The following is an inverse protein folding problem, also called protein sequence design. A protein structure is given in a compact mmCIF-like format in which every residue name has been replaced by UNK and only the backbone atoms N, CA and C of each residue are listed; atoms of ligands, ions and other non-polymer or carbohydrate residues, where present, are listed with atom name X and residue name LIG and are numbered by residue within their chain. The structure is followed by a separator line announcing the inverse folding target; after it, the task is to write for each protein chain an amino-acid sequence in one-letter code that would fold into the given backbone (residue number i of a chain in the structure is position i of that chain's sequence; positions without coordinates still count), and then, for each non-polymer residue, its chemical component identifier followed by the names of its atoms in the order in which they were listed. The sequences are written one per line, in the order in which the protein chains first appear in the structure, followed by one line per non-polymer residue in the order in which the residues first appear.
data_IF_050301226192
#
_entry.id   IF_050301226192
#
_cell.length_a   1.000
_cell.length_b   1.000
_cell.length_c   1.000
_cell.angle_alpha   90.00
_cell.angle_beta   90.00
_cell.angle_gamma   90.00
#
_symmetry.space_group_name_H-M   'P 1'
#
loop_
_entity.id
_entity.type
_entity.pdbx_description
1 polymer ?
#
# COMPACT_ATOMS: atom_id res chain seq x y z
N UNK A 1 -5.53 25.86 -10.29
CA UNK A 1 -6.61 25.66 -9.14
C UNK A 1 -6.21 25.73 -7.35
N UNK A 2 -6.88 26.37 -6.67
CA UNK A 2 -5.90 26.51 -4.98
C UNK A 2 -6.73 24.57 -4.76
N UNK A 3 -5.59 24.02 -4.44
CA UNK A 3 -6.20 22.56 -3.80
C UNK A 3 -6.43 22.76 -2.40
N UNK A 4 -7.59 22.42 -2.15
CA UNK A 4 -8.37 22.26 -0.61
C UNK A 4 -7.44 21.41 -0.13
N UNK A 5 -7.63 20.45 1.36
CA UNK A 5 -7.57 19.33 2.13
C UNK A 5 -8.22 18.23 1.22
N UNK A 6 -9.48 18.09 1.03
CA UNK A 6 -10.25 17.07 0.89
C UNK A 6 -9.82 17.08 -1.10
N UNK A 7 -9.00 18.01 -2.12
CA UNK A 7 -8.78 17.51 -2.99
C UNK A 7 -7.37 17.15 -3.25
N UNK A 8 -6.29 17.81 -2.10
CA UNK A 8 -5.42 16.40 -1.91
C UNK A 8 -5.09 15.51 -1.37
N UNK A 9 -6.17 14.90 -0.01
CA UNK A 9 -6.69 13.45 0.08
C UNK A 9 -6.51 12.54 -0.94
N UNK A 10 -8.03 13.56 -1.58
CA UNK A 10 -8.16 12.29 -2.58
C UNK A 10 -7.20 12.00 -3.90
N UNK A 11 -7.04 12.95 -4.46
CA UNK A 11 -5.92 12.93 -5.23
C UNK A 11 -4.56 12.18 -4.82
N UNK A 12 -4.14 11.90 -3.78
CA UNK A 12 -2.99 11.49 -3.00
C UNK A 12 -3.50 9.73 -2.76
N UNK A 13 -4.58 9.74 -2.21
CA UNK A 13 -5.06 8.28 -2.38
C UNK A 13 -5.29 7.25 -3.17
N UNK A 14 -6.20 7.93 -4.18
CA UNK A 14 -6.37 7.68 -5.91
C UNK A 14 -4.84 7.20 -6.48
N UNK A 15 -3.71 8.21 -6.30
CA UNK A 15 -2.02 7.62 -6.61
C UNK A 15 -1.78 6.99 -6.42
N UNK A 16 -1.98 6.76 -5.31
CA UNK A 16 -1.36 5.39 -4.18
C UNK A 16 -1.86 4.49 -4.93
N UNK A 17 -3.52 4.09 -4.83
CA UNK A 17 -4.46 3.15 -5.20
C UNK A 17 -3.90 2.56 -6.85
N UNK A 18 -3.33 3.78 -7.75
CA UNK A 18 -3.59 3.07 -8.84
C UNK A 18 -2.01 2.44 -9.19
N UNK A 19 -0.79 3.41 -8.37
CA UNK A 19 0.85 2.71 -7.97
C UNK A 19 0.91 1.38 -7.48
N UNK A 20 0.03 1.07 -6.76
CA UNK A 20 0.06 -0.49 -6.16
C UNK A 20 -0.86 -1.56 -7.15
N UNK A 21 -2.01 -0.45 -7.92
CA UNK A 21 -2.53 -1.51 -8.86
C UNK A 21 -1.45 -1.69 -9.64
N UNK A 22 -0.77 -0.51 -10.42
CA UNK A 22 0.00 -1.12 -11.16
C UNK A 22 1.14 -2.17 -11.03
N UNK A 23 2.21 -2.12 -9.97
CA UNK A 23 2.80 -3.08 -8.92
C UNK A 23 1.98 -4.28 -9.00
N UNK A 24 0.57 -4.36 -8.26
CA UNK A 24 0.44 -5.92 -8.19
C UNK A 24 0.02 -6.58 -9.84
N UNK A 25 -0.27 -6.16 -10.71
CA UNK A 25 -0.57 -6.52 -12.57
C UNK A 25 0.73 -6.81 -12.66
N UNK A 26 1.80 -5.81 -12.40
CA UNK A 26 3.08 -5.73 -13.44
C UNK A 26 3.93 -7.01 -12.59
N UNK A 27 3.53 -7.38 -11.44
CA UNK A 27 4.77 -8.12 -10.41
C UNK A 27 4.65 -9.50 -10.83
N UNK A 28 3.29 -9.97 -10.73
CA UNK A 28 2.72 -11.93 -11.48
C UNK A 28 3.50 -11.52 -12.95
N UNK A 29 3.73 -10.73 -13.85
CA UNK A 29 3.90 -10.81 -15.34
C UNK A 29 5.67 -10.82 -15.02
N UNK A 30 6.01 -9.59 -14.66
CA UNK A 30 7.19 -9.93 -14.51
C UNK A 30 8.41 -11.33 -13.58
N UNK A 31 7.77 -11.64 -12.66
CA UNK A 31 7.48 -12.87 -12.04
C UNK A 31 7.67 -14.25 -13.19
N UNK A 32 6.80 -14.20 -13.80
CA UNK A 32 6.73 -15.39 -14.70
C UNK A 32 7.52 -15.39 -16.37
N UNK A 33 7.69 -13.85 -16.45
CA UNK A 33 8.77 -13.69 -17.32
C UNK A 33 10.03 -13.92 -16.67
N UNK A 34 10.49 -13.94 -15.80
CA UNK A 34 11.94 -14.06 -15.10
C UNK A 34 11.79 -15.41 -15.08
N UNK A 35 10.82 -16.01 -14.21
CA UNK A 35 11.22 -17.48 -14.23
C UNK A 35 10.93 -18.34 -15.54
N UNK A 36 10.77 -17.85 -16.64
CA UNK A 36 10.68 -18.63 -17.83
C UNK A 36 12.20 -18.07 -18.23
N UNK A 37 12.44 -17.15 -18.47
CA UNK A 37 13.85 -16.77 -19.06
C UNK A 37 14.79 -17.19 -18.35
N UNK A 38 15.06 -17.45 -17.02
CA UNK A 38 15.71 -18.23 -16.54
C UNK A 38 15.89 -19.89 -16.63
N UNK A 39 14.30 -20.31 -16.58
CA UNK A 39 14.25 -21.71 -17.30
C UNK A 39 14.99 -22.25 -18.94
N UNK A 40 15.01 -21.03 -19.75
CA UNK A 40 15.08 -21.02 -20.99
C UNK A 40 16.78 -21.02 -21.19
N UNK A 41 17.76 -20.41 -20.26
CA UNK A 41 18.78 -19.77 -20.47
C UNK A 41 19.55 -20.79 -19.03
N UNK A 42 18.86 -22.00 -18.61
CA UNK A 42 18.91 -22.90 -17.25
C UNK A 42 20.28 -23.82 -17.27
N UNK A 43 20.22 -24.29 -18.75
CA UNK A 43 21.30 -24.87 -18.92
C UNK A 43 22.43 -24.61 -19.42
N UNK A 44 22.36 -23.50 -20.35
CA UNK A 44 23.54 -22.48 -20.30
C UNK A 44 24.48 -21.68 -19.21
N UNK A 45 23.98 -21.26 -18.03
CA UNK A 45 24.14 -21.06 -17.09
C UNK A 45 25.01 -21.90 -16.43
N UNK A 46 24.44 -23.35 -15.95
CA UNK A 46 24.70 -24.75 -15.34
C UNK A 46 25.94 -24.74 -15.75
N UNK A 47 26.05 -24.72 -17.35
CA UNK A 47 27.72 -25.15 -17.94
C UNK A 47 28.52 -24.11 -17.86
N UNK A 48 28.55 -22.61 -17.57
CA UNK A 48 29.10 -21.94 -17.46
C UNK A 48 29.67 -21.78 -16.23
N UNK A 49 28.54 -21.80 -15.10
CA UNK A 49 28.83 -22.08 -13.68
C UNK A 49 29.81 -23.32 -13.61
N UNK A 50 29.49 -24.17 -13.88
CA UNK A 50 30.50 -25.58 -13.47
C UNK A 50 31.82 -25.39 -13.99
N UNK A 51 32.08 -25.03 -15.72
CA UNK A 51 33.39 -25.01 -16.14
C UNK A 51 34.66 -23.64 -16.03
N UNK A 52 33.54 -23.00 -15.29
CA UNK A 52 34.28 -22.09 -14.79
C UNK A 52 34.49 -22.16 -13.40
N UNK A 53 33.85 -23.01 -12.31
CA UNK A 53 34.79 -23.33 -10.95
C UNK A 53 35.38 -24.76 -11.32
N UNK A 54 34.92 -25.57 -12.69
CA UNK A 54 35.79 -27.07 -12.23
C UNK A 54 37.43 -26.30 -13.23
N UNK A 55 37.65 -25.39 -14.01
CA UNK A 55 38.95 -24.21 -14.46
C UNK A 55 40.05 -23.99 -13.75
N UNK A 56 38.89 -22.68 -13.36
CA UNK A 56 39.63 -21.20 -12.50
C UNK A 56 38.93 -21.62 -10.85
N UNK A 57 38.13 -22.32 -10.16
CA UNK A 57 37.86 -22.63 -8.83
C UNK A 57 38.99 -23.03 -8.22
N UNK A 58 38.89 -22.75 -6.92
CA UNK A 58 40.01 -23.52 -6.28
C UNK A 58 39.60 -24.50 -4.98
N UNK A 59 39.92 -25.37 -5.19
CA UNK A 59 40.04 -27.06 -4.03
C UNK A 59 39.30 -27.35 -3.24
N UNK A 60 38.71 -25.84 -2.14
CA UNK A 60 37.16 -25.24 -1.57
C UNK A 60 36.40 -25.45 -2.28
N UNK A 61 36.02 -24.74 -3.01
CA UNK A 61 35.11 -24.31 -4.37
C UNK A 61 34.53 -25.60 -5.27
N UNK A 62 36.18 -26.49 -4.92
CA UNK A 62 35.42 -27.85 -5.84
C UNK A 62 35.08 -29.48 -4.89
N UNK A 63 35.30 -28.67 -3.51
CA UNK A 63 35.03 -29.76 -2.60
C UNK A 63 33.35 -29.44 -2.41
N UNK A 64 32.78 -28.11 -2.31
CA UNK A 64 32.26 -27.38 -1.83
C UNK A 64 30.21 -28.65 -1.96
N UNK A 65 29.62 -28.93 -1.74
CA UNK A 65 28.44 -29.91 -1.73
C UNK A 65 27.31 -29.23 -2.84
N UNK A 66 27.46 -27.32 -2.92
CA UNK A 66 26.92 -27.07 -3.95
C UNK A 66 27.63 -27.44 -5.63
N UNK A 67 28.75 -27.45 -5.56
CA UNK A 67 29.56 -27.83 -6.95
C UNK A 67 29.49 -29.23 -7.15
N UNK A 68 29.86 -30.38 -6.25
CA UNK A 68 29.26 -31.63 -6.22
C UNK A 68 27.79 -32.31 -7.10
N UNK A 69 26.62 -31.19 -6.62
CA UNK A 69 25.45 -31.34 -7.35
C UNK A 69 25.38 -31.07 -8.35
N UNK A 70 26.18 -29.66 -8.40
CA UNK A 70 26.25 -29.13 -10.10
C UNK A 70 26.87 -30.04 -10.94
N UNK A 71 28.34 -30.62 -10.25
CA UNK A 71 29.06 -31.59 -10.85
C UNK A 71 28.40 -32.84 -11.91
N UNK A 72 26.88 -33.43 -10.85
CA UNK A 72 25.96 -34.33 -10.76
C UNK A 72 25.34 -34.29 -12.34
N UNK A 73 24.65 -32.98 -12.00
CA UNK A 73 23.78 -33.00 -13.10
C UNK A 73 24.42 -32.13 -14.49
N UNK A 74 25.66 -31.60 -14.54
CA UNK A 74 26.31 -31.36 -16.02
C UNK A 74 26.71 -32.47 -16.52
N UNK A 75 27.50 -33.70 -15.58
CA UNK A 75 27.77 -35.03 -16.14
C UNK A 75 26.88 -35.80 -17.05
N UNK A 76 25.59 -35.65 -16.19
CA UNK A 76 24.05 -36.52 -17.01
C UNK A 76 23.90 -36.01 -18.65
N UNK A 77 24.49 -35.08 -18.33
CA UNK A 77 23.84 -33.86 -19.93
C UNK A 77 24.95 -33.97 -20.89
N UNK A 78 26.32 -33.42 -20.87
CA UNK A 78 27.20 -33.78 -21.21
C UNK A 78 28.50 -34.42 -20.76
N UNK A 79 29.33 -34.69 -21.65
CA UNK A 79 30.84 -35.38 -21.47
C UNK A 79 31.72 -34.32 -22.22
N UNK A 80 32.49 -34.22 -21.10
CA UNK A 80 33.79 -32.77 -21.74
C UNK A 80 35.08 -32.98 -21.91
N UNK A 81 35.74 -32.23 -21.98
CA UNK A 81 37.58 -32.42 -22.32
C UNK A 81 37.75 -30.93 -21.79
N UNK A 82 38.78 -31.07 -20.60
CA UNK A 82 39.48 -29.80 -21.04
C UNK A 82 40.68 -29.51 -21.87
N UNK A 83 41.03 -28.77 -22.62
CA UNK A 83 42.20 -28.71 -23.28
C UNK A 83 43.36 -28.16 -22.72
N UNK A 84 44.53 -29.14 -22.19
CA UNK A 84 45.60 -29.05 -21.25
C UNK A 84 46.66 -27.43 -22.67
N UNK A 85 46.27 -26.77 -22.80
CA UNK A 85 47.00 -25.56 -23.63
C UNK A 85 47.59 -24.83 -22.42
N UNK A 86 49.07 -24.80 -22.65
CA UNK A 86 50.16 -24.09 -21.74
C UNK A 86 49.74 -22.71 -21.12
N UNK A 87 48.99 -22.07 -21.72
CA UNK A 87 49.17 -20.41 -21.25
C UNK A 87 47.58 -20.76 -20.28
N UNK A 88 47.33 -20.05 -19.03
CA UNK A 88 45.82 -20.17 -18.25
C UNK A 88 44.66 -18.99 -19.22
N UNK A 89 44.89 -18.40 -20.08
CA UNK A 89 44.56 -17.45 -20.52
C UNK A 89 43.79 -18.33 -22.06
N UNK A 90 44.35 -19.54 -22.32
CA UNK A 90 44.00 -20.12 -23.52
C UNK A 90 43.41 -21.65 -22.87
N UNK A 91 42.71 -21.62 -21.64
CA UNK A 91 42.68 -22.82 -21.06
C UNK A 91 40.79 -23.04 -21.47
N UNK A 92 40.53 -23.58 -22.77
CA UNK A 92 39.51 -23.77 -22.78
C UNK A 92 38.64 -25.64 -22.79
N UNK A 93 37.40 -25.44 -22.71
CA UNK A 93 36.75 -26.51 -22.79
C UNK A 93 35.71 -26.86 -23.82
N UNK A 94 35.64 -27.99 -24.25
CA UNK A 94 35.04 -29.09 -25.44
C UNK A 94 34.02 -29.33 -24.97
N UNK A 95 33.35 -29.78 -25.08
CA UNK A 95 31.67 -30.67 -24.71
C UNK A 95 31.19 -30.60 -25.45
N UNK A 96 30.22 -31.76 -25.43
CA UNK A 96 29.23 -32.76 -26.57
C UNK A 96 27.99 -33.23 -25.84
N UNK A 97 27.00 -32.84 -25.66
CA UNK A 97 25.90 -33.59 -25.34
C UNK A 97 25.73 -34.61 -25.76
N UNK A 98 25.30 -35.46 -24.46
CA UNK A 98 25.08 -36.89 -24.83
C UNK A 98 23.49 -37.53 -25.40
N UNK A 99 22.84 -36.29 -25.05
CA UNK A 99 21.20 -36.52 -25.85
C UNK A 99 21.52 -36.28 -26.87
N UNK A 100 21.44 -37.01 -28.53
CA UNK A 100 21.33 -36.53 -29.84
C UNK A 100 20.22 -35.54 -30.30
N UNK A 101 19.07 -35.70 -28.91
CA UNK A 101 17.80 -34.71 -29.49
C UNK A 101 18.01 -33.18 -28.76
N UNK A 102 19.15 -33.27 -27.17
CA UNK A 102 19.32 -32.29 -27.02
C UNK A 102 20.62 -31.37 -27.89
N UNK A 103 21.23 -31.92 -28.50
CA UNK A 103 22.43 -31.38 -29.19
C UNK A 103 21.43 -31.27 -30.50
N UNK A 104 20.24 -31.81 -31.52
CA UNK A 104 19.69 -30.87 -32.16
C UNK A 104 19.32 -29.71 -32.12
N UNK A 105 18.29 -29.83 -30.83
CA UNK A 105 17.58 -28.36 -30.67
C UNK A 105 18.30 -27.72 -29.72
N UNK A 106 19.22 -27.74 -29.15
CA UNK A 106 19.98 -26.81 -28.06
C UNK A 106 21.28 -26.79 -28.93
N UNK A 107 21.87 -27.29 -28.74
CA UNK A 107 23.40 -27.55 -29.06
C UNK A 107 23.85 -26.42 -30.40
N UNK A 108 23.01 -26.05 -31.58
CA UNK A 108 23.63 -25.25 -32.60
C UNK A 108 22.71 -23.91 -32.27
N UNK A 109 22.23 -23.89 -31.20
CA UNK A 109 21.99 -22.15 -30.58
C UNK A 109 22.30 -21.72 -29.29
N UNK A 110 23.21 -23.00 -28.64
CA UNK A 110 23.15 -22.05 -27.23
C UNK A 110 25.27 -21.75 -27.00
N UNK A 111 25.04 -20.42 -27.06
CA UNK A 111 26.06 -19.12 -26.02
C UNK A 111 25.76 -19.37 -24.74
N UNK A 112 26.88 -20.62 -24.43
CA UNK A 112 26.92 -20.75 -23.00
C UNK A 112 26.93 -19.19 -22.29
N UNK A 113 28.10 -18.19 -22.89
CA UNK A 113 28.43 -16.76 -22.46
C UNK A 113 27.18 -16.06 -22.18
N UNK A 114 26.39 -16.38 -23.84
CA UNK A 114 25.13 -15.03 -23.73
C UNK A 114 23.65 -15.95 -23.05
N UNK A 115 23.82 -17.14 -23.25
CA UNK A 115 22.69 -17.78 -21.96
C UNK A 115 23.09 -17.18 -20.06
N UNK A 116 24.56 -17.32 -19.89
CA UNK A 116 24.71 -17.03 -19.13
C UNK A 116 24.46 -15.39 -18.33
N UNK A 117 24.55 -14.56 -19.20
CA UNK A 117 24.49 -13.00 -19.22
C UNK A 117 22.70 -12.99 -19.29
N UNK A 118 22.04 -13.64 -20.15
CA UNK A 118 20.79 -13.30 -20.44
C UNK A 118 20.17 -13.98 -18.48
N UNK A 119 20.52 -15.40 -18.28
CA UNK A 119 20.05 -15.85 -17.05
C UNK A 119 20.13 -14.55 -15.77
N UNK A 120 21.48 -14.12 -15.66
CA UNK A 120 21.58 -12.72 -14.66
C UNK A 120 20.18 -12.01 -14.39
N UNK A 121 20.59 -11.82 -16.30
CA UNK A 121 19.60 -10.07 -16.35
C UNK A 121 17.70 -10.80 -15.64
N UNK A 122 17.64 -12.01 -16.26
CA UNK A 122 16.23 -12.47 -15.90
C UNK A 122 15.75 -12.53 -14.47
N UNK A 123 17.28 -13.07 -13.96
CA UNK A 123 17.44 -12.87 -12.06
C UNK A 123 17.35 -12.01 -11.77
N UNK A 124 17.68 -10.91 -12.03
CA UNK A 124 17.62 -9.44 -11.70
C UNK A 124 16.20 -8.31 -11.86
N UNK A 125 15.64 -9.08 -12.45
CA UNK A 125 14.02 -8.09 -13.25
C UNK A 125 13.33 -8.23 -11.70
N UNK A 126 13.28 -9.18 -11.15
CA UNK A 126 12.13 -8.43 -9.79
C UNK A 126 12.65 -7.72 -8.75
N UNK A 127 13.42 -8.01 -8.81
CA UNK A 127 14.60 -7.09 -7.57
C UNK A 127 14.74 -5.44 -8.22
N UNK A 128 14.73 -4.93 -9.51
CA UNK A 128 14.93 -3.74 -10.03
C UNK A 128 13.50 -3.53 -9.72
N UNK A 129 12.45 -4.18 -10.82
CA UNK A 129 11.17 -3.69 -10.15
C UNK A 129 10.46 -3.24 -8.99
N UNK A 130 10.83 -3.93 -8.15
CA UNK A 130 11.07 -3.61 -6.44
C UNK A 130 11.22 -2.44 -5.74
N UNK A 131 12.67 -2.52 -6.41
CA UNK A 131 13.63 -1.03 -6.07
C UNK A 131 12.91 0.04 -6.91
N UNK A 132 12.51 -0.10 -8.33
CA UNK A 132 11.72 1.41 -8.85
C UNK A 132 10.23 1.91 -8.12
N UNK A 133 9.73 0.32 -7.90
CA UNK A 133 8.03 0.96 -7.19
C UNK A 133 8.61 1.41 -5.78
N UNK A 134 9.31 0.97 -5.35
CA UNK A 134 9.84 1.75 -3.88
C UNK A 134 10.28 3.46 -3.97
N UNK A 135 10.46 3.35 -4.98
CA UNK A 135 11.18 4.68 -5.68
C UNK A 135 10.37 5.60 -5.66
N UNK A 136 9.47 5.30 -6.70
CA UNK A 136 8.20 5.76 -6.96
C UNK A 136 7.29 6.09 -6.16
N UNK A 137 6.89 5.18 -5.05
CA UNK A 137 6.21 5.35 -3.79
C UNK A 137 6.64 6.66 -2.80
N UNK A 138 7.99 6.66 -2.64
CA UNK A 138 8.51 7.90 -1.96
C UNK A 138 8.59 9.26 -2.45
N UNK A 139 8.41 9.46 -4.29
CA UNK A 139 8.09 10.11 -5.07
C UNK A 139 6.97 11.01 -4.72
N UNK A 140 5.62 9.60 -4.44
CA UNK A 140 4.24 10.03 -4.49
C UNK A 140 4.01 10.50 -2.88
N UNK A 141 4.96 10.04 -2.20
CA UNK A 141 4.56 10.54 -0.19
C UNK A 141 5.26 12.12 -0.45
N UNK A 142 6.18 12.21 -1.49
CA UNK A 142 6.92 13.81 -1.47
C UNK A 142 5.99 14.80 -1.94
N UNK A 143 5.64 13.71 -3.18
CA UNK A 143 4.71 15.14 -3.40
C UNK A 143 3.63 15.28 -2.65
N UNK A 144 2.86 14.15 -1.49
CA UNK A 144 1.66 14.94 -1.09
C UNK A 144 2.36 15.42 0.06
N UNK A 145 3.54 15.84 0.80
CA UNK A 145 4.27 16.28 1.68
C UNK A 145 4.18 17.79 1.13
N UNK A 146 4.32 17.99 -0.08
CA UNK A 146 4.62 19.30 -0.63
C UNK A 146 3.39 20.38 -0.71
N UNK A 147 2.87 19.45 -1.56
CA UNK A 147 0.80 19.65 -1.33
C UNK A 147 0.41 20.23 -0.15
N UNK A 148 0.81 19.93 0.97
CA UNK A 148 0.23 20.07 2.28
C UNK A 148 1.27 21.14 3.13
N UNK A 149 2.58 21.10 2.64
CA UNK A 149 2.89 22.14 3.02
C UNK A 149 2.91 23.43 2.06
N UNK A 150 2.79 23.43 0.81
CA UNK A 150 2.09 24.58 0.14
C UNK A 150 0.74 24.77 0.91
N UNK A 151 0.09 23.98 1.29
CA UNK A 151 -1.35 24.78 1.66
C UNK A 151 -1.19 25.55 3.61
N UNK A 152 0.09 25.08 3.90
CA UNK A 152 0.00 25.48 5.26
C UNK A 152 0.67 27.07 4.99
N UNK A 153 1.57 27.21 3.88
CA UNK A 153 2.20 28.02 3.70
C UNK A 153 0.95 29.47 2.90
N UNK A 154 0.21 28.86 1.93
CA UNK A 154 -0.80 29.45 1.68
C UNK A 154 -2.13 29.84 2.43
N UNK A 155 -2.50 29.49 3.70
CA UNK A 155 -3.17 29.86 5.23
C UNK A 155 -2.41 30.47 6.06
N UNK A 156 -1.11 30.14 6.29
CA UNK A 156 -0.41 31.08 7.35
C UNK A 156 0.73 31.90 6.59
N UNK A 157 0.21 32.86 5.73
CA UNK A 157 1.34 33.25 4.87
C UNK A 157 2.43 34.17 5.93
N UNK A 158 2.23 35.20 6.90
CA UNK A 158 3.01 35.91 7.91
C UNK A 158 3.99 34.56 8.46
N UNK A 159 3.86 33.76 9.09
CA UNK A 159 4.94 32.72 9.47
C UNK A 159 5.71 32.26 8.69
N UNK A 160 5.34 32.43 7.25
CA UNK A 160 6.62 31.43 5.88
C UNK A 160 7.00 32.23 4.77
N UNK A 161 6.36 33.64 4.75
CA UNK A 161 6.63 34.70 3.46
C UNK A 161 7.12 36.06 4.20
N UNK A 162 6.95 36.52 5.31
CA UNK A 162 7.20 37.43 5.57
C UNK A 162 8.63 38.03 5.56
N UNK A 163 9.70 37.11 5.45
CA UNK A 163 10.72 37.51 5.60
C UNK A 163 11.61 37.03 4.04
N UNK A 164 10.71 36.75 3.08
CA UNK A 164 11.33 36.26 1.69
C UNK A 164 11.04 37.51 0.93
N UNK A 165 12.46 37.85 0.35
CA UNK A 165 12.57 38.44 -0.84
C UNK A 165 11.80 38.32 -2.28
N UNK A 166 11.31 39.71 -2.43
CA UNK A 166 10.91 39.46 -4.36
C UNK A 166 11.43 40.70 -4.79
N UNK A 167 11.47 40.24 -6.21
CA UNK A 167 12.23 41.23 -7.30
C UNK A 167 11.75 42.13 -7.97
N UNK A 168 12.24 43.08 -8.27
CA UNK A 168 11.37 44.43 -8.39
C UNK A 168 11.03 44.03 -10.14
N UNK A 169 11.52 42.79 -10.67
CA UNK A 169 10.74 42.48 -12.17
C UNK A 169 9.89 41.50 -11.69
N UNK A 170 9.46 40.78 -10.81
CA UNK A 170 8.44 39.87 -10.37
C UNK A 170 7.29 40.81 -10.11
N UNK A 171 7.56 42.34 -9.43
CA UNK A 171 5.90 42.84 -9.32
C UNK A 171 5.87 43.89 -10.58
N UNK A 172 6.41 44.02 -11.66
CA UNK A 172 6.44 44.78 -12.72
C UNK A 172 5.16 44.02 -13.22
N UNK A 173 5.12 42.83 -13.13
CA UNK A 173 3.50 42.37 -13.97
C UNK A 173 2.43 42.49 -13.62
N UNK A 174 2.71 43.19 -12.43
CA UNK A 174 0.97 42.90 -11.80
C UNK A 174 0.37 42.26 -11.26
N UNK A 175 0.74 41.35 -11.44
CA UNK A 175 -0.29 39.58 -10.61
C UNK A 175 0.44 39.50 -9.40
N UNK A 176 0.16 40.13 -8.50
CA UNK A 176 0.26 39.70 -6.84
C UNK A 176 0.25 38.55 -6.19
N UNK A 177 -0.91 37.42 -6.92
CA UNK A 177 -0.99 36.60 -6.63
C UNK A 177 -0.45 35.37 -7.75
N UNK A 178 0.03 35.80 -8.57
CA UNK A 178 1.24 34.94 -9.39
C UNK A 178 2.43 34.66 -8.16
N UNK A 179 3.07 36.53 -7.93
CA UNK A 179 3.91 36.56 -7.16
C UNK A 179 4.18 35.71 -6.02
N UNK A 180 2.88 35.71 -4.69
CA UNK A 180 2.54 35.05 -3.89
C UNK A 180 2.37 33.24 -3.76
N UNK A 181 2.38 32.85 -5.19
CA UNK A 181 2.50 31.34 -5.80
C UNK A 181 3.85 31.31 -5.57
N UNK A 182 4.53 31.67 -6.76
CA UNK A 182 6.12 31.60 -6.71
C UNK A 182 6.58 31.47 -5.53
N UNK A 183 6.42 32.37 -4.49
CA UNK A 183 7.10 32.63 -2.82
C UNK A 183 7.06 31.26 -2.49
N UNK A 184 5.10 31.07 -2.74
CA UNK A 184 5.14 29.47 -1.81
C UNK A 184 5.48 28.87 -2.72
N UNK A 185 5.89 28.80 -3.95
CA UNK A 185 6.42 27.60 -4.56
C UNK A 185 8.42 27.64 -4.23
N UNK A 186 8.85 28.41 -3.99
CA UNK A 186 10.50 28.63 -3.69
C UNK A 186 10.46 28.34 -2.31
N UNK A 187 9.89 28.60 -1.38
CA UNK A 187 9.60 27.94 0.25
C UNK A 187 9.68 26.80 0.25
N UNK A 188 8.47 25.88 -0.26
CA UNK A 188 8.38 24.29 -0.67
C UNK A 188 8.98 23.56 -1.11
N UNK A 189 9.90 23.92 -2.06
CA UNK A 189 11.03 23.76 -2.73
C UNK A 189 12.35 23.72 -1.85
N UNK A 190 12.36 24.71 -0.81
CA UNK A 190 13.52 24.63 0.10
C UNK A 190 13.24 23.55 1.20
N UNK A 191 11.76 23.37 1.80
CA UNK A 191 11.57 22.44 2.65
C UNK A 191 12.00 21.37 2.25
N UNK A 192 11.62 20.84 0.78
CA UNK A 192 11.81 19.74 0.14
C UNK A 192 13.21 18.99 -0.18
N UNK A 193 14.22 19.99 0.04
CA UNK A 193 15.70 19.87 -0.01
C UNK A 193 16.06 19.77 1.41
N UNK A 194 15.27 19.62 2.03
CA UNK A 194 15.87 19.37 3.85
C UNK A 194 15.80 17.51 4.04
N UNK A 195 15.86 17.34 5.54
CA UNK A 195 15.58 15.73 5.96
C UNK A 195 14.39 15.96 5.60
N UNK A 196 13.44 14.51 5.34
CA UNK A 196 11.56 13.85 5.61
C UNK A 196 11.70 14.76 7.28
N UNK A 197 12.40 14.74 8.61
CA UNK A 197 12.27 14.97 9.70
C UNK A 197 12.09 16.30 9.99
N UNK A 198 12.30 17.29 9.08
CA UNK A 198 12.37 18.72 9.58
C UNK A 198 10.74 19.00 8.75
N UNK A 199 10.06 18.10 7.82
CA UNK A 199 8.72 18.18 7.83
C UNK A 199 7.75 18.00 8.34
N UNK A 200 8.03 17.08 9.25
CA UNK A 200 7.56 16.54 10.62
C UNK A 200 7.33 17.81 11.56
N UNK A 201 8.70 18.37 11.59
CA UNK A 201 8.81 19.67 12.64
C UNK A 201 8.61 20.66 12.22
N UNK A 202 7.96 20.82 11.02
CA UNK A 202 7.19 22.04 10.62
C UNK A 202 5.43 21.76 10.65
N UNK A 203 4.81 20.70 10.81
CA UNK A 203 3.72 20.08 11.07
C UNK A 203 3.69 20.52 12.73
N UNK A 204 4.41 20.00 13.80
CA UNK A 204 4.20 19.75 14.90
C UNK A 204 4.42 21.32 15.40
N UNK A 205 4.96 22.35 14.81
CA UNK A 205 4.93 23.89 14.55
C UNK A 205 3.80 24.59 14.27
N UNK A 206 2.99 23.94 13.65
CA UNK A 206 1.38 24.02 13.46
C UNK A 206 0.00 23.78 14.85
N UNK A 207 0.86 22.98 15.53
CA UNK A 207 -0.04 22.18 16.71
C UNK A 207 -0.45 20.94 15.94
N UNK A 208 -0.33 20.18 15.07
CA UNK A 208 -0.51 19.08 14.90
C UNK A 208 0.24 17.97 16.03
N UNK A 209 -0.63 17.01 15.98
CA UNK A 209 -0.38 15.81 17.24
C UNK A 209 0.67 14.92 16.94
N UNK A 210 1.77 14.82 17.05
CA UNK A 210 2.76 13.40 16.74
C UNK A 210 3.00 12.76 17.21
N UNK A 211 2.11 12.77 18.43
CA UNK A 211 2.08 11.63 19.37
C UNK A 211 1.83 10.15 18.80
N UNK A 212 1.32 10.26 17.42
CA UNK A 212 0.48 9.03 17.09
C UNK A 212 1.62 8.63 15.95
N UNK A 213 2.51 9.16 15.87
CA UNK A 213 3.28 9.24 14.55
C UNK A 213 4.70 8.44 14.92
N UNK A 214 4.98 8.46 16.11
CA UNK A 214 6.39 8.03 16.78
C UNK A 214 7.51 6.83 15.91
N UNK A 215 6.13 5.40 16.26
CA UNK A 215 6.07 4.34 15.36
C UNK A 215 6.06 4.17 13.57
N UNK A 216 5.03 4.62 13.40
CA UNK A 216 4.88 5.01 11.79
C UNK A 216 5.74 5.85 11.11
N UNK A 217 6.53 7.45 11.86
CA UNK A 217 7.94 7.65 11.45
C UNK A 217 9.17 6.67 11.09
N UNK A 218 9.49 5.62 12.50
CA UNK A 218 10.33 5.22 12.72
C UNK A 218 10.21 4.21 11.43
N UNK A 219 9.41 3.28 11.12
CA UNK A 219 9.00 2.56 10.01
C UNK A 219 9.20 3.30 8.81
N UNK A 220 8.97 4.82 8.53
CA UNK A 220 9.11 5.47 7.45
C UNK A 220 10.62 6.10 7.47
N UNK A 221 11.57 5.69 8.74
CA UNK A 221 13.03 5.89 8.33
C UNK A 221 13.66 5.29 7.92
N UNK A 222 13.17 3.76 7.88
CA UNK A 222 13.64 2.41 7.18
C UNK A 222 13.56 2.37 5.78
N UNK A 223 12.94 2.74 5.73
CA UNK A 223 12.00 3.12 4.16
C UNK A 223 12.70 4.12 3.30
N UNK A 224 13.49 5.11 3.68
CA UNK A 224 13.92 6.37 3.43
C UNK A 224 15.55 5.39 3.44
N UNK A 225 15.67 5.10 4.39
CA UNK A 225 17.11 4.04 4.45
C UNK A 225 17.65 3.67 3.31
N UNK A 226 16.53 2.68 3.37
CA UNK A 226 16.53 1.67 1.96
C UNK A 226 16.70 1.99 0.69
N UNK A 227 15.54 3.10 0.46
CA UNK A 227 15.41 3.89 -0.68
C UNK A 227 17.32 4.36 -0.54
N UNK A 228 17.70 4.70 0.18
CA UNK A 228 19.29 5.88 0.22
C UNK A 228 19.95 4.70 -0.63
N UNK A 229 20.09 3.41 0.14
CA UNK A 229 21.09 2.48 -0.50
C UNK A 229 21.11 1.77 -1.67
N UNK A 230 19.63 1.83 -1.84
CA UNK A 230 19.48 1.21 -3.62
C UNK A 230 20.19 2.07 -4.20
N UNK A 231 19.90 3.20 -4.40
CA UNK A 231 19.87 4.98 -5.02
C UNK A 231 21.56 4.79 -5.07
N UNK A 232 22.18 4.98 -4.10
CA UNK A 232 23.65 5.41 -4.04
C UNK A 232 24.57 4.27 -3.13
N UNK A 233 24.16 3.28 -3.09
CA UNK A 233 24.86 1.97 -2.60
C UNK A 233 24.81 0.44 -2.75
N UNK A 234 24.01 0.07 -4.17
CA UNK A 234 23.73 -0.94 -5.31
C UNK A 234 23.01 -1.74 -3.73
N UNK A 235 21.93 -1.27 -2.98
CA UNK A 235 21.42 -1.79 -1.76
C UNK A 235 22.00 -2.30 -0.54
N UNK A 236 23.29 -2.39 -0.60
CA UNK A 236 24.06 -2.79 0.28
C UNK A 236 24.49 -1.57 1.60
N UNK A 237 24.29 -2.22 2.97
CA UNK A 237 24.25 -1.90 3.94
C UNK A 237 25.38 -0.89 4.18
N UNK A 238 25.13 0.30 4.92
CA UNK A 238 26.38 1.45 5.07
C UNK A 238 26.16 2.06 6.42
N UNK A 239 27.34 2.52 7.01
CA UNK A 239 27.21 3.08 8.35
C UNK A 239 25.74 4.30 8.44
N UNK A 240 25.59 5.15 7.33
CA UNK A 240 24.78 5.93 7.41
C UNK A 240 23.19 5.12 7.41
N UNK A 241 22.94 3.90 6.78
CA UNK A 241 21.61 3.20 7.03
C UNK A 241 21.61 2.52 8.49
N UNK A 242 22.22 2.29 9.33
CA UNK A 242 22.65 1.30 10.40
C UNK A 242 22.66 2.78 11.54
N UNK A 243 23.07 4.11 11.18
CA UNK A 243 22.49 5.28 12.66
C UNK A 243 21.37 5.53 11.92
N UNK A 244 20.26 5.62 11.32
CA UNK A 244 19.52 6.15 10.80
C UNK A 244 18.12 5.01 11.19
N UNK A 245 18.14 3.92 11.34
CA UNK A 245 17.36 3.07 11.59
C UNK A 245 17.27 2.49 12.81
N UNK A 246 16.92 2.67 13.90
CA UNK A 246 17.26 2.33 15.09
C UNK A 246 16.26 1.04 15.62
N UNK A 247 17.55 0.21 15.75
CA UNK A 247 17.52 -1.31 16.14
C UNK A 247 17.25 -2.19 14.91
N UNK A 248 18.39 -1.56 13.79
CA UNK A 248 18.30 -3.01 12.90
C UNK A 248 18.92 -3.72 13.51
N UNK A 249 18.34 -4.91 12.62
CA UNK A 249 19.22 -6.09 12.53
C UNK A 249 20.09 -6.44 11.47
N UNK A 250 19.88 -6.04 10.83
CA UNK A 250 21.26 -6.17 9.43
C UNK A 250 22.42 -5.62 9.60
N UNK A 251 23.16 -6.09 8.96
CA UNK A 251 24.90 -5.89 9.32
C UNK A 251 25.43 -5.16 8.31
N UNK A 252 26.73 -3.97 8.37
CA UNK A 252 27.58 -3.77 7.53
C UNK A 252 27.88 -4.26 6.36
N UNK A 253 27.62 -3.85 5.29
CA UNK A 253 28.01 -4.50 3.79
C UNK A 253 27.37 -6.23 3.43
N UNK A 254 25.65 -6.15 4.21
CA UNK A 254 24.98 -6.78 3.92
C UNK A 254 23.82 -6.18 2.56
N UNK A 255 23.35 -7.07 1.51
CA UNK A 255 22.70 -6.76 0.77
C UNK A 255 21.33 -7.27 0.54
N UNK A 256 20.65 -5.39 1.18
CA UNK A 256 19.27 -5.60 0.96
C UNK A 256 18.33 -6.07 -0.60
N UNK A 257 17.60 -6.51 -0.62
CA UNK A 257 16.32 -6.84 -1.49
C UNK A 257 15.04 -6.20 -1.05
N UNK A 258 14.38 -5.95 -1.88
CA UNK A 258 13.09 -5.12 -1.99
C UNK A 258 11.76 -6.16 -2.27
N UNK A 259 11.46 -6.95 -1.70
CA UNK A 259 10.91 -8.51 -1.93
C UNK A 259 9.23 -7.69 -2.17
N UNK A 260 8.40 -8.57 -2.75
CA UNK A 260 6.50 -8.29 -2.81
C UNK A 260 6.32 -7.76 -1.43
N UNK A 261 6.57 -8.80 0.00
CA UNK A 261 6.07 -8.30 0.93
C UNK A 261 6.99 -6.99 1.63
N UNK A 262 7.23 -6.63 1.28
CA UNK A 262 8.66 -5.41 1.92
C UNK A 262 8.07 -4.28 1.00
N UNK A 263 7.42 -4.47 -0.16
CA UNK A 263 6.92 -3.14 -0.90
C UNK A 263 5.29 -3.09 -0.42
N UNK A 264 4.25 -4.65 -0.31
CA UNK A 264 3.03 -4.20 0.21
C UNK A 264 2.60 -3.41 2.12
N UNK A 265 4.14 -3.89 2.29
CA UNK A 265 4.00 -3.11 3.81
C UNK A 265 4.69 -1.41 3.56
N UNK A 266 5.46 -1.47 2.63
CA UNK A 266 6.01 0.29 2.57
C UNK A 266 4.94 0.74 1.98
N UNK A 267 3.73 0.58 1.06
CA UNK A 267 2.56 1.32 0.77
C UNK A 267 1.39 1.33 1.95
N UNK A 268 1.60 0.28 2.82
CA UNK A 268 0.75 0.17 4.03
C UNK A 268 1.44 1.75 4.91
N UNK A 269 2.76 1.96 5.45
CA UNK A 269 3.56 2.59 5.84
C UNK A 269 2.68 4.04 5.47
N UNK A 270 3.31 4.28 3.76
CA UNK A 270 3.15 5.49 3.30
C UNK A 270 2.14 5.82 3.41
N UNK A 271 0.72 5.05 3.41
CA UNK A 271 -1.02 5.79 3.46
C UNK A 271 -1.14 5.70 4.94
N UNK A 272 -0.61 4.85 5.86
CA UNK A 272 -0.64 5.51 6.99
C UNK A 272 -0.25 6.92 7.66
N UNK A 273 0.48 7.34 7.27
CA UNK A 273 1.34 8.68 7.03
C UNK A 273 0.30 9.59 6.67
N UNK A 274 0.18 8.68 5.68
CA UNK A 274 -0.94 10.31 4.56
C UNK A 274 -2.07 10.45 5.25
N UNK A 275 -2.74 9.42 5.94
CA UNK A 275 -4.15 9.51 6.63
C UNK A 275 -3.84 10.21 8.09
N UNK A 276 -2.94 9.96 8.65
CA UNK A 276 -2.54 10.66 10.14
C UNK A 276 -2.49 12.26 10.01
N UNK A 277 -1.60 12.27 8.73
CA UNK A 277 -1.02 14.03 8.75
C UNK A 277 -2.28 14.60 8.17
N UNK A 278 -3.20 14.02 7.66
CA UNK A 278 -4.28 14.89 7.03
C UNK A 278 -5.63 14.75 8.32
N UNK A 279 -5.75 13.69 9.05
CA UNK A 279 -6.30 13.97 10.07
C UNK A 279 -6.07 15.08 11.35
N UNK A 280 -4.92 15.56 10.98
CA UNK A 280 -3.88 16.25 12.01
C UNK A 280 -4.14 17.74 11.04
N UNK A 281 -3.98 17.85 10.16
CA UNK A 281 -3.82 19.03 9.32
C UNK A 281 -5.35 19.21 9.41
N UNK A 282 -6.64 18.76 9.79
CA UNK A 282 -7.85 19.32 9.64
C UNK A 282 -8.37 19.90 11.13
N UNK A 283 -7.62 19.85 11.96
CA UNK A 283 -7.22 20.67 13.38
C UNK A 283 -6.63 21.68 13.35
N UNK A 284 -5.86 22.34 12.15
CA UNK A 284 -4.71 22.97 12.36
C UNK A 284 -5.53 24.11 10.85
N UNK A 285 -5.86 24.00 9.91
CA UNK A 285 -6.31 24.44 8.89
C UNK A 285 -8.16 24.24 8.45
N UNK A 286 -8.34 25.18 8.54
CA UNK A 286 -9.72 25.19 8.84
C UNK A 286 -10.00 25.28 7.17
N UNK A 287 -11.43 23.92 7.53
CA UNK A 287 -12.07 23.60 5.79
C UNK A 287 -13.40 23.83 6.13
N UNK A 288 -13.85 24.84 4.96
CA UNK A 288 -15.17 25.29 4.48
C UNK A 288 -15.89 23.78 4.47
N UNK A 289 -16.09 22.99 4.37
CA UNK A 289 -16.70 21.92 4.10
C UNK A 289 -16.47 20.78 5.68
N UNK A 290 -16.20 21.26 6.89
CA UNK A 290 -15.85 19.32 7.65
C UNK A 290 -16.35 18.23 7.38
N UNK A 291 -17.49 18.75 7.45
CA UNK A 291 -18.41 17.28 7.34
C UNK A 291 -17.93 16.48 5.95
N UNK A 292 -18.20 16.80 4.72
CA UNK A 292 -18.14 16.44 3.30
C UNK A 292 -16.51 15.44 3.66
N UNK A 293 -15.25 17.12 4.04
CA UNK A 293 -13.87 16.41 3.95
C UNK A 293 -14.05 14.85 5.24
N UNK A 294 -14.25 15.00 6.52
CA UNK A 294 -14.58 13.42 7.33
C UNK A 294 -15.18 12.93 6.84
N UNK A 295 -15.87 12.79 6.11
CA UNK A 295 -17.09 11.72 5.24
C UNK A 295 -16.08 10.75 3.90
N UNK A 296 -15.08 11.84 3.20
CA UNK A 296 -14.22 11.29 2.47
C UNK A 296 -13.35 10.65 3.08
N UNK A 297 -13.00 10.89 4.01
CA UNK A 297 -11.89 9.96 5.33
C UNK A 297 -12.45 8.58 5.30
N UNK A 298 -13.95 8.91 5.54
CA UNK A 298 -14.96 8.01 5.90
C UNK A 298 -14.61 6.59 5.26
N UNK A 299 -14.81 7.46 3.46
CA UNK A 299 -14.96 6.48 2.57
C UNK A 299 -13.83 5.50 2.28
N UNK A 300 -12.53 6.60 2.28
CA UNK A 300 -11.60 5.83 1.87
C UNK A 300 -11.11 4.48 3.39
N UNK A 301 -11.48 4.89 4.36
CA UNK A 301 -11.26 3.77 5.90
C UNK A 301 -11.92 2.35 5.44
N UNK A 302 -13.29 3.13 4.67
CA UNK A 302 -13.96 1.96 4.56
C UNK A 302 -13.81 1.32 3.81
N UNK A 303 -13.14 1.67 2.01
CA UNK A 303 -12.32 0.88 1.35
C UNK A 303 -11.34 -0.16 1.86
N UNK A 304 -10.61 0.86 3.01
CA UNK A 304 -9.29 0.03 3.56
C UNK A 304 -9.91 -1.23 4.25
N UNK A 305 -10.84 -0.90 4.99
CA UNK A 305 -11.90 -1.82 5.44
C UNK A 305 -12.43 -3.12 4.66
N UNK A 306 -12.53 -3.37 4.03
CA UNK A 306 -13.02 -4.12 2.85
C UNK A 306 -12.32 -4.53 2.23
N UNK A 307 -10.90 -3.81 1.86
CA UNK A 307 -9.40 -4.35 1.39
C UNK A 307 -8.67 -5.25 2.36
N UNK A 308 -9.43 -5.62 3.53
CA UNK A 308 -8.77 -5.93 4.56
C UNK A 308 -7.38 -5.54 5.04
N UNK A 309 -6.72 -4.14 5.18
CA UNK A 309 -6.07 -3.21 5.29
C UNK A 309 -6.50 -2.81 6.81
N UNK A 310 -7.06 -3.91 7.40
CA UNK A 310 -7.31 -3.07 9.03
C UNK A 310 -6.47 -2.49 10.09
N UNK A 311 -5.54 -2.40 9.86
CA UNK A 311 -4.53 -1.21 10.45
C UNK A 311 -5.11 0.16 9.94
N UNK A 312 -5.23 0.33 8.98
CA UNK A 312 -5.45 1.54 8.26
C UNK A 312 -7.18 2.07 8.80
N UNK A 313 -7.49 1.55 8.37
CA UNK A 313 -8.97 0.97 9.18
C UNK A 313 -9.45 1.50 10.72
N UNK A 314 -8.81 0.79 11.68
CA UNK A 314 -8.34 1.18 12.83
C UNK A 314 -7.87 2.22 13.12
N UNK A 315 -6.89 3.10 12.64
CA UNK A 315 -6.35 4.23 13.11
C UNK A 315 -7.69 5.60 12.91
N UNK A 316 -8.07 5.23 11.53
CA UNK A 316 -8.78 6.34 10.93
C UNK A 316 -10.19 5.85 11.37
N UNK A 317 -10.86 5.55 11.47
CA UNK A 317 -12.07 4.95 12.42
C UNK A 317 -12.01 5.58 13.85
N UNK A 318 -11.70 5.33 14.22
CA UNK A 318 -10.98 5.22 16.16
C UNK A 318 -11.00 7.04 16.18
N UNK A 319 -10.10 7.65 15.17
CA UNK A 319 -10.00 9.15 14.97
C UNK A 319 -11.47 9.59 14.29
N UNK A 320 -12.37 8.85 13.52
CA UNK A 320 -13.46 9.84 13.00
C UNK A 320 -14.20 9.57 14.27
N UNK A 321 -14.45 8.78 15.34
CA UNK A 321 -15.29 8.11 15.86
C UNK A 321 -15.17 9.56 17.32
N UNK A 322 -14.06 10.18 17.22
CA UNK A 322 -13.87 11.14 18.35
C UNK A 322 -13.88 12.49 17.72
N UNK A 323 -14.45 12.73 16.50
CA UNK A 323 -14.40 13.81 15.50
C UNK A 323 -15.59 14.65 16.23
N UNK A 324 -15.32 15.83 16.69
CA UNK A 324 -16.60 16.63 17.34
C UNK A 324 -17.67 17.52 16.00
N UNK A 325 -16.74 17.66 15.41
CA UNK A 325 -17.27 17.71 13.99
C UNK A 325 -18.45 17.44 12.88
N UNK A 326 -18.21 15.88 13.27
CA UNK A 326 -18.86 14.75 12.45
C UNK A 326 -20.25 14.54 12.93
N UNK A 327 -21.44 14.10 12.84
CA UNK A 327 -22.18 14.10 13.20
C UNK A 327 -22.56 12.72 14.20
N UNK A 328 -23.23 12.53 15.00
CA UNK A 328 -23.43 11.79 15.99
C UNK A 328 -23.44 10.25 15.42
N UNK A 329 -24.63 10.51 13.84
CA UNK A 329 -24.44 8.96 13.50
C UNK A 329 -23.09 8.66 12.86
N UNK A 330 -22.61 9.81 12.27
CA UNK A 330 -21.08 9.04 11.42
C UNK A 330 -20.17 8.93 12.89
N UNK A 331 -20.16 9.56 13.64
CA UNK A 331 -19.26 9.13 14.42
C UNK A 331 -19.45 7.23 15.04
N UNK A 332 -20.66 7.29 15.22
CA UNK A 332 -21.18 5.38 15.71
C UNK A 332 -20.87 4.66 14.61
N UNK A 333 -21.51 5.18 13.36
CA UNK A 333 -20.77 4.32 12.28
C UNK A 333 -19.42 3.85 12.39
N UNK A 334 -18.40 5.08 12.61
CA UNK A 334 -17.10 5.02 12.39
C UNK A 334 -16.28 4.13 13.90
N UNK A 335 -17.35 4.26 15.04
CA UNK A 335 -16.68 3.58 16.24
C UNK A 335 -16.99 2.05 15.92
N UNK A 336 -18.26 1.53 15.01
CA UNK A 336 -18.23 0.16 14.88
C UNK A 336 -17.55 -0.40 13.79
N UNK A 337 -16.86 0.47 13.11
CA UNK A 337 -16.16 0.13 12.08
C UNK A 337 -14.65 0.22 12.81
N UNK A 338 -14.46 0.71 13.58
CA UNK A 338 -13.54 0.69 14.16
C UNK A 338 -13.66 -1.03 15.01
N UNK A 339 -14.51 -1.35 15.62
CA UNK A 339 -14.56 -2.57 16.24
C UNK A 339 -13.91 -3.83 15.30
N UNK A 340 -14.49 -3.50 14.38
CA UNK A 340 -15.11 -4.82 13.38
C UNK A 340 -13.19 -4.42 12.45
N UNK A 341 -12.61 -3.22 12.83
CA UNK A 341 -11.08 -3.03 11.76
C UNK A 341 -10.50 -4.41 13.41
N UNK A 342 -10.56 -3.62 14.36
CA UNK A 342 -9.67 -4.52 15.44
C UNK A 342 -9.93 -6.38 15.70
N UNK A 343 -11.12 -6.56 15.34
CA UNK A 343 -11.45 -8.01 15.36
C UNK A 343 -10.96 -8.47 14.57
N UNK A 344 -11.21 -8.09 13.33
CA UNK A 344 -10.87 -9.14 12.01
C UNK A 344 -9.39 -8.70 11.77
N UNK A 345 -9.09 -7.93 12.55
CA UNK A 345 -7.46 -7.34 12.50
C UNK A 345 -6.48 -8.37 13.30
N UNK A 346 -7.36 -9.21 14.10
CA UNK A 346 -6.83 -9.84 15.33
C UNK A 346 -6.24 -9.58 16.43
N UNK A 347 -6.96 -8.38 16.96
CA UNK A 347 -6.53 -7.62 18.06
C UNK A 347 -8.16 -7.92 19.18
N UNK A 348 -8.47 -9.25 19.00
CA UNK A 348 -9.50 -9.69 19.78
C UNK A 348 -9.43 -9.94 21.10
N UNK A 349 -9.66 -9.04 21.62
CA UNK A 349 -9.23 -9.05 23.43
C UNK A 349 -10.60 -9.49 24.12
N UNK A 350 -10.97 -9.65 25.35
CA UNK A 350 -12.01 -9.69 26.41
C UNK A 350 -12.13 -8.29 26.84
N UNK A 351 -11.39 -7.37 26.81
CA UNK A 351 -11.82 -5.59 27.20
C UNK A 351 -12.55 -5.14 25.99
N UNK A 352 -11.87 -5.93 24.66
CA UNK A 352 -12.69 -4.81 23.35
C UNK A 352 -14.43 -5.69 23.36
N UNK A 353 -14.46 -6.50 23.88
CA UNK A 353 -16.03 -7.61 23.54
C UNK A 353 -16.87 -6.97 24.97
N UNK A 354 -16.06 -6.39 26.08
CA UNK A 354 -16.87 -6.24 27.25
C UNK A 354 -17.32 -4.81 26.67
N UNK A 355 -16.01 -4.16 26.14
CA UNK A 355 -16.84 -2.25 25.56
C UNK A 355 -17.30 -2.75 24.37
N UNK A 356 -18.11 -3.25 23.66
CA UNK A 356 -19.25 -3.48 22.69
C UNK A 356 -20.23 -4.14 23.76
N UNK A 357 -19.91 -5.27 24.00
CA UNK A 357 -21.28 -5.50 25.26
C UNK A 357 -21.89 -4.51 26.45
N UNK A 358 -20.97 -3.60 26.50
CA UNK A 358 -21.79 -2.59 27.44
C UNK A 358 -22.21 -1.22 26.76
N UNK A 359 -21.52 -1.11 25.04
CA UNK A 359 -22.47 -0.10 24.58
C UNK A 359 -24.18 -0.03 24.24
N UNK A 360 -24.48 0.95 24.94
CA UNK A 360 -25.85 1.24 24.75
C UNK A 360 -26.41 1.13 23.51
N UNK A 361 -26.94 0.41 22.43
CA UNK A 361 -27.89 0.73 21.56
C UNK A 361 -29.52 0.83 21.04
N UNK A 362 -29.63 0.76 22.91
CA UNK A 362 -31.69 0.36 23.27
C UNK A 362 -32.39 1.59 22.39
N UNK A 363 -31.92 2.92 22.89
CA UNK A 363 -32.65 4.19 21.98
C UNK A 363 -32.32 4.10 20.31
N UNK A 364 -31.38 3.49 20.08
CA UNK A 364 -30.43 3.73 18.51
C UNK A 364 -31.03 2.79 17.27
N UNK A 365 -30.94 3.01 15.96
CA UNK A 365 -31.51 2.65 14.77
C UNK A 365 -31.28 1.03 15.13
N UNK A 366 -32.06 0.09 14.25
CA UNK A 366 -31.89 -1.08 14.23
C UNK A 366 -31.07 -1.57 13.62
N UNK A 367 -29.72 -1.10 12.77
CA UNK A 367 -29.10 -1.07 12.14
C UNK A 367 -27.95 -1.72 13.34
N UNK A 368 -27.66 -0.36 13.94
CA UNK A 368 -26.60 -0.32 15.57
C UNK A 368 -27.13 -1.46 16.24
N UNK A 369 -28.22 -1.99 16.43
CA UNK A 369 -28.33 -3.36 17.39
C UNK A 369 -28.22 -4.27 16.34
N UNK A 370 -28.48 -4.54 15.48
CA UNK A 370 -28.14 -6.01 14.60
C UNK A 370 -26.43 -6.18 14.64
N UNK A 371 -25.58 -4.27 14.19
CA UNK A 371 -24.38 -4.76 14.30
C UNK A 371 -23.40 -5.36 15.36
N UNK A 372 -24.48 -5.03 16.71
CA UNK A 372 -23.59 -4.98 17.95
C UNK A 372 -24.07 -6.60 18.11
N UNK A 373 -24.83 -7.43 17.71
CA UNK A 373 -25.46 -8.91 17.68
C UNK A 373 -24.62 -9.57 17.08
N UNK A 374 -24.09 -9.01 15.56
CA UNK A 374 -23.25 -9.53 14.79
C UNK A 374 -21.47 -9.80 15.14
N UNK A 375 -21.22 -8.69 15.93
CA UNK A 375 -20.17 -8.59 16.49
C UNK A 375 -19.57 -9.56 17.85
N UNK A 376 -20.72 -9.38 18.42
CA UNK A 376 -20.87 -10.69 19.43
C UNK A 376 -20.97 -12.29 19.21
N UNK A 377 -21.30 -12.31 18.01
CA UNK A 377 -21.59 -13.69 17.48
C UNK A 377 -23.06 -14.25 17.79
N UNK A 378 -24.03 -13.00 18.37
CA UNK A 378 -25.12 -13.55 18.65
C UNK A 378 -26.26 -13.54 17.37
N UNK A 379 -26.29 -14.53 16.82
CA UNK A 379 -26.30 -14.50 15.48
C UNK A 379 -28.20 -15.15 15.38
N UNK A 380 -28.35 -15.38 16.06
CA UNK A 380 -30.16 -16.06 16.63
C UNK A 380 -30.54 -14.20 16.44
N UNK A 381 -30.50 -13.41 17.60
CA UNK A 381 -30.98 -12.25 17.93
C UNK A 381 -30.72 -11.32 16.33
N UNK A 382 -29.52 -11.21 15.93
CA UNK A 382 -29.07 -10.59 14.91
C UNK A 382 -30.01 -10.80 13.91
N UNK A 383 -30.42 -12.44 13.84
CA UNK A 383 -31.04 -12.65 12.01
C UNK A 383 -32.60 -12.67 12.40
N UNK A 384 -33.37 -12.25 13.92
CA UNK A 384 -34.54 -11.77 14.00
C UNK A 384 -34.83 -10.47 13.47
N UNK A 385 -33.61 -9.57 13.75
CA UNK A 385 -33.93 -7.94 13.29
C UNK A 385 -33.45 -7.85 12.12
N UNK A 386 -32.91 -8.80 11.60
CA UNK A 386 -32.31 -8.99 9.64
C UNK A 386 -33.82 -9.56 9.07
N UNK A 387 -34.62 -10.13 9.69
CA UNK A 387 -35.55 -10.52 8.75
C UNK A 387 -36.76 -9.89 8.89
N UNK A 388 -37.32 -9.10 10.24
CA UNK A 388 -37.82 -7.57 9.94
C UNK A 388 -37.31 -6.54 9.72
N UNK A 389 -36.31 -6.23 9.26
CA UNK A 389 -36.29 -4.96 8.75
C UNK A 389 -35.97 -5.30 7.25
N UNK A 390 -35.63 -6.67 6.79
CA UNK A 390 -35.72 -7.25 5.03
C UNK A 390 -37.51 -6.84 4.64
N UNK A 391 -38.58 -7.00 5.85
CA UNK A 391 -39.43 -6.75 5.18
C UNK A 391 -39.58 -4.90 4.99
N UNK A 392 -39.21 -4.49 5.79
CA UNK A 392 -39.00 -2.88 5.60
C UNK A 392 -37.88 -2.10 4.73
N UNK A 393 -37.18 -2.45 4.59
CA UNK A 393 -36.47 -1.85 3.78
C UNK A 393 -35.69 -2.92 2.10
N UNK A 394 -35.75 -1.53 1.28
CA UNK A 394 -35.27 -2.63 0.11
C UNK A 394 -33.71 -2.57 0.08
N UNK A 395 -32.82 -1.42 1.07
CA UNK A 395 -31.34 -1.60 0.37
C UNK A 395 -30.24 -2.68 1.36
N UNK A 396 -30.97 -3.20 2.37
CA UNK A 396 -30.72 -4.31 3.43
C UNK A 396 -30.00 -5.14 2.84
N UNK A 397 -30.37 -6.19 1.91
CA UNK A 397 -29.55 -6.77 1.05
C UNK A 397 -28.26 -6.71 0.27
N UNK A 398 -27.96 -5.40 0.08
CA UNK A 398 -26.54 -4.93 -0.40
C UNK A 398 -25.58 -4.82 1.08
N UNK A 399 -26.25 -4.39 2.18
CA UNK A 399 -25.61 -4.17 3.35
C UNK A 399 -25.08 -5.71 3.67
N UNK A 400 -25.83 -6.72 3.61
CA UNK A 400 -25.77 -7.95 4.27
C UNK A 400 -24.61 -8.50 3.21
N UNK A 401 -24.52 -8.16 2.29
CA UNK A 401 -23.47 -8.78 1.14
C UNK A 401 -22.38 -8.20 0.82
N UNK A 402 -22.16 -6.99 0.90
CA UNK A 402 -20.66 -5.99 1.14
C UNK A 402 -20.23 -5.46 2.61
N UNK A 403 -20.76 -5.58 3.33
CA UNK A 403 -20.45 -4.63 4.87
C UNK A 403 -19.44 -5.26 5.38
N UNK A 404 -18.04 -5.60 5.77
CA UNK A 404 -16.86 -6.61 6.24
C UNK A 404 -17.62 -6.85 7.12
N UNK A 405 -18.81 -6.14 8.35
CA UNK A 405 -19.06 -6.65 9.17
C UNK A 405 -20.14 -8.28 9.69
N UNK A 406 -20.51 -8.34 8.23
CA UNK A 406 -21.24 -9.64 7.94
C UNK A 406 -20.17 -10.81 7.46
N UNK A 407 -19.08 -10.71 7.43
CA UNK A 407 -17.88 -11.53 7.05
C UNK A 407 -18.06 -12.93 7.01
N UNK A 408 -18.16 -12.79 8.99
CA UNK A 408 -17.99 -14.35 9.55
C UNK A 408 -19.64 -14.57 9.85
N UNK A 409 -20.81 -13.80 9.40
CA UNK A 409 -22.70 -13.85 9.61
C UNK A 409 -22.23 -14.63 8.32
N UNK A 410 -22.03 -14.69 6.94
CA UNK A 410 -22.53 -15.04 5.92
C UNK A 410 -22.12 -16.78 5.33
N UNK A 411 -21.08 -16.83 6.63
CA UNK A 411 -20.40 -18.22 6.24
C UNK A 411 -21.02 -19.01 7.62
N UNK A 412 -22.43 -18.45 8.17
CA UNK A 412 -23.37 -19.13 9.24
C UNK A 412 -24.36 -19.51 8.80
N UNK A 413 -25.11 -21.18 9.61
CA UNK A 413 -25.60 -21.40 9.34
C UNK A 413 -27.24 -20.41 8.90
N UNK A 414 -27.43 -19.33 9.79
CA UNK A 414 -28.63 -18.13 9.72
C UNK A 414 -28.41 -17.91 8.36
N UNK A 415 -27.68 -17.08 8.39
CA UNK A 415 -27.23 -16.42 6.56
C UNK A 415 -27.43 -17.77 5.74
N UNK A 416 -27.37 -18.49 5.40
CA UNK A 416 -27.74 -19.34 4.56
C UNK A 416 -29.00 -19.45 4.65
N UNK A 417 -29.78 -19.73 5.46
CA UNK A 417 -31.42 -19.89 5.91
C UNK A 417 -32.06 -18.69 5.37
N UNK A 418 -31.16 -17.84 5.91
CA UNK A 418 -32.14 -16.12 5.65
C UNK A 418 -32.11 -16.22 3.87
N UNK A 419 -30.67 -16.88 3.06
CA UNK A 419 -30.59 -16.54 2.01
C UNK A 419 -32.01 -17.26 1.00
N UNK A 420 -32.11 -18.62 1.40
CA UNK A 420 -33.11 -19.24 0.82
C UNK A 420 -34.13 -18.64 0.79
N UNK A 421 -34.83 -18.14 2.44
CA UNK A 421 -35.98 -17.30 2.44
C UNK A 421 -36.38 -16.16 1.88
N UNK A 422 -35.63 -15.58 1.44
CA UNK A 422 -35.43 -14.05 0.95
C UNK A 422 -34.14 -14.01 -0.27
N UNK A 423 -34.58 -15.28 -1.34
CA UNK A 423 -33.89 -15.10 -2.45
C UNK A 423 -34.54 -14.47 -3.52
N UNK A 424 -35.20 -13.53 -3.71
CA UNK A 424 -35.66 -13.20 -4.49
C UNK A 424 -35.22 -11.21 -4.31
N UNK A 425 -34.79 -11.46 -3.24
CA UNK A 425 -34.83 -9.89 -2.68
C UNK A 425 -33.02 -9.69 -3.13
N UNK A 426 -32.18 -10.95 -2.31
CA UNK A 426 -31.13 -10.81 -2.67
C UNK A 426 -30.40 -10.88 -4.53
N UNK A 427 -31.65 -11.76 -5.33
CA UNK A 427 -30.97 -11.74 -6.50
C UNK A 427 -31.83 -10.28 -7.19
N UNK A 428 -32.26 -9.48 -6.61
CA UNK A 428 -33.03 -8.17 -7.05
C UNK A 428 -31.55 -7.17 -7.06
N UNK A 429 -30.88 -7.36 -5.53
CA UNK A 429 -30.00 -6.93 -5.66
C UNK A 429 -28.46 -6.55 -6.41
N UNK A 430 -28.34 -8.41 -6.74
CA UNK A 430 -27.31 -8.64 -7.39
C UNK A 430 -27.50 -8.09 -9.03
N UNK A 431 -28.40 -8.36 -9.72
CA UNK A 431 -28.50 -7.47 -10.90
C UNK A 431 -29.24 -5.97 -10.83
N UNK A 432 -29.45 -5.32 -9.42
CA UNK A 432 -29.33 -3.77 -9.47
C UNK A 432 -27.31 -3.30 -9.40
N UNK A 433 -26.59 -4.26 -9.21
CA UNK A 433 -25.24 -4.34 -9.02
C UNK A 433 -24.60 -4.30 -10.24
N UNK A 434 -24.98 -5.67 -10.51
CA UNK A 434 -23.93 -5.61 -12.13
C UNK A 434 -24.45 -4.29 -13.38
N UNK A 435 -25.80 -3.56 -13.17
CA UNK A 435 -26.08 -2.58 -13.91
C UNK A 435 -25.11 -1.00 -13.60
N UNK A 436 -24.76 -1.49 -12.47
CA UNK A 436 -23.96 0.03 -12.06
C UNK A 436 -22.74 -0.25 -11.57
N UNK A 437 -22.07 -1.41 -12.21
CA UNK A 437 -20.95 -1.60 -11.79
C UNK A 437 -19.91 -1.21 -13.35
N UNK A 438 -20.87 -0.14 -14.04
CA UNK A 438 -20.82 0.46 -15.48
C UNK A 438 -20.42 2.15 -14.89
N UNK A 439 -21.39 2.38 -13.52
CA UNK A 439 -20.96 3.51 -13.01
C UNK A 439 -20.47 3.46 -11.64
N UNK A 440 -19.27 4.17 -11.02
CA UNK A 440 -19.01 4.04 -9.50
C UNK A 440 -19.85 3.90 -8.66
N UNK A 441 -19.97 3.26 -7.91
CA UNK A 441 -21.01 3.51 -6.53
C UNK A 441 -20.59 4.45 -5.82
N UNK A 442 -21.39 5.64 -5.53
CA UNK A 442 -21.33 6.44 -4.73
C UNK A 442 -21.92 6.26 -3.52
N UNK A 443 -21.22 5.50 -2.18
CA UNK A 443 -21.78 5.79 -1.09
C UNK A 443 -22.87 5.87 -0.56
N UNK A 444 -23.39 6.96 -0.98
CA UNK A 444 -24.92 7.11 -1.06
C UNK A 444 -25.69 6.40 -1.27
N UNK A 445 -25.41 5.42 -1.81
CA UNK A 445 -26.63 3.59 -2.13
C UNK A 445 -25.97 2.61 -1.27
N UNK A 446 -25.02 2.94 -0.47
CA UNK A 446 -24.72 2.05 0.68
C UNK A 446 -25.56 2.61 1.89
N UNK A 447 -26.77 2.11 1.80
CA UNK A 447 -28.29 3.40 2.62
C UNK A 447 -28.13 2.87 4.51
N UNK A 448 -28.09 4.09 4.50
CA UNK A 448 -28.40 4.33 5.56
C UNK A 448 -29.29 5.78 4.95
N UNK A 449 -30.66 5.33 5.51
CA UNK A 449 -31.53 6.40 4.51
C UNK A 449 -30.98 7.82 5.04
N UNK A 450 -30.86 8.82 4.48
CA UNK A 450 -30.55 10.55 4.69
C UNK A 450 -32.07 10.78 4.53
N UNK A 451 -33.05 10.43 5.65
CA UNK A 451 -34.31 11.52 5.29
C UNK A 451 -34.61 12.30 6.33
N UNK A 452 -33.03 12.85 6.31
CA UNK A 452 -33.28 14.74 6.74
C UNK A 452 -34.07 15.58 5.81
N UNK A 453 -35.26 16.44 6.34
CA UNK A 453 -36.05 17.19 5.49
C UNK A 453 -35.23 18.31 4.11
N UNK A 454 -35.61 17.71 3.23
CA UNK A 454 -35.77 19.16 1.97
C UNK A 454 -36.28 20.46 2.79
N UNK A 455 -36.32 21.13 3.83
CA UNK A 455 -36.91 22.12 3.56
C UNK A 455 -36.02 23.24 2.73
N UNK A 456 -37.71 23.07 2.16
CA UNK A 456 -38.18 24.31 0.92
C UNK A 456 -37.01 25.57 0.82
N UNK A 457 -36.46 25.69 -0.04
CA UNK A 457 -35.68 27.14 -1.07
C UNK A 457 -37.15 27.88 -1.46
N UNK A 458 -38.24 28.77 -0.62
CA UNK A 458 -39.02 29.76 -0.67
C UNK A 458 -37.74 30.45 -1.80
N UNK A 459 -38.37 31.00 -3.36
CA UNK A 459 -38.24 31.91 -3.80
C UNK A 459 -38.51 33.48 -3.19
N UNK A 460 -37.46 34.17 -2.53
CA UNK A 460 -37.90 35.58 -3.19
C UNK A 460 -36.26 35.99 -3.76
#
# INVERSE_FOLDING_TARGET
MRKSLSSILAHSLDHMASLEHFYNVQYSDIEKMARKGMADHLIGWSLNLFFTIYVFGSEEDKKSEGFKSLERNVRKLVSFKVDSSTSEEERGVRFKFKNTKMQSEIGCKLDVQRSFAEYLKFQEMPRLHGNSVLIMLIIKFEEFIAEVLALLCRKFPQKYLEEENVKYSELTGGNIAAVRENLIQRKVDAYMRESYMNWFKIFESHGMDASAWDEPLQRLAEIYARRNIIVHNSGVVNATYLSNVRGSKEKLGESLTVSKQYVDAAFGVIREMMVLIMLEASRVVPVEDINDYLYLIFEHAFEFLKDGKYQLSEIAFFWLSKAKNFSEKNRMMSLFNFWIAKLWGGSSNDLLLNEIRSFDVTAKEVDFKIAKYILLEQYDEATELIEDSLMAEESLPANLLQWPLFLKYRKSKHFKKLLRKYADKFERCKWKQNKNAEAVPQMKDIGFNNRSGRMGRGRI
#
